data_IF_721098941603
#
_entry.id   IF_721098941603
#
_cell.length_a   1.000
_cell.length_b   1.000
_cell.length_c   1.000
_cell.angle_alpha   90.00
_cell.angle_beta   90.00
_cell.angle_gamma   90.00
#
_symmetry.space_group_name_H-M   'P 1'
#
loop_
_entity.id
_entity.type
_entity.pdbx_description
1 polymer ?
#
# COMPACT_ATOMS: atom_id res chain seq x y z
N UNK A 1 -47.84 -2.45 -11.31
CA UNK A 1 -46.86 -3.07 -10.87
C UNK A 1 -47.73 -4.87 -11.40
N UNK A 2 -47.04 -5.63 -12.06
CA UNK A 2 -47.47 -7.02 -12.02
C UNK A 2 -48.15 -7.92 -10.81
N UNK A 3 -48.80 -8.39 -10.39
CA UNK A 3 -49.14 -8.98 -9.01
C UNK A 3 -48.17 -10.40 -9.00
N UNK A 4 -47.66 -10.89 -10.32
CA UNK A 4 -46.73 -11.79 -9.72
C UNK A 4 -45.67 -11.41 -9.25
N UNK A 5 -45.38 -10.32 -9.73
CA UNK A 5 -44.16 -9.36 -9.52
C UNK A 5 -43.84 -9.21 -7.77
N UNK A 6 -45.11 -8.73 -7.44
CA UNK A 6 -45.46 -7.93 -6.07
C UNK A 6 -45.31 -9.39 -4.94
N UNK A 7 -46.13 -10.65 -5.46
CA UNK A 7 -45.68 -11.81 -4.60
C UNK A 7 -44.29 -12.30 -4.54
N UNK A 8 -43.61 -12.15 -5.26
CA UNK A 8 -42.12 -12.55 -5.29
C UNK A 8 -41.44 -11.41 -3.88
N UNK A 9 -41.70 -9.88 -4.23
CA UNK A 9 -41.16 -9.05 -3.36
C UNK A 9 -41.40 -9.29 -2.20
N UNK A 10 -42.40 -9.67 -1.92
CA UNK A 10 -42.56 -10.20 -0.31
C UNK A 10 -42.90 -11.44 0.08
N UNK A 11 -41.99 -12.17 -0.68
CA UNK A 11 -41.10 -13.51 0.29
C UNK A 11 -40.34 -13.48 1.06
N UNK A 12 -40.38 -13.83 2.85
CA UNK A 12 -39.48 -13.67 3.54
C UNK A 12 -38.22 -13.98 3.59
N UNK A 13 -38.18 -15.02 2.97
CA UNK A 13 -36.70 -15.49 2.78
C UNK A 13 -35.89 -14.67 1.96
N UNK A 14 -36.17 -13.67 0.50
CA UNK A 14 -35.74 -13.46 -0.38
C UNK A 14 -34.53 -12.72 -0.24
N UNK A 15 -34.85 -11.82 0.61
CA UNK A 15 -34.16 -10.29 0.88
C UNK A 15 -33.07 -10.60 1.68
N UNK A 16 -33.30 -11.62 3.18
CA UNK A 16 -31.78 -12.09 3.40
C UNK A 16 -31.11 -12.59 3.15
N UNK A 17 -32.06 -13.83 1.89
CA UNK A 17 -30.46 -14.76 1.31
C UNK A 17 -29.94 -13.65 0.25
N UNK A 18 -30.40 -12.70 -0.55
CA UNK A 18 -29.74 -12.06 -1.13
C UNK A 18 -28.85 -11.22 -0.66
N UNK A 19 -28.88 -10.38 0.48
CA UNK A 19 -27.98 -10.07 1.71
C UNK A 19 -27.10 -10.95 1.72
N UNK A 20 -27.23 -12.07 2.02
CA UNK A 20 -25.93 -13.65 2.47
C UNK A 20 -25.20 -13.41 1.44
N UNK A 21 -25.73 -13.66 0.17
CA UNK A 21 -25.03 -14.20 -1.14
C UNK A 21 -24.24 -12.92 -1.40
N UNK A 22 -24.57 -11.81 -1.37
CA UNK A 22 -23.69 -10.67 -1.64
C UNK A 22 -22.37 -10.29 -0.85
N UNK A 23 -22.82 -10.88 0.98
CA UNK A 23 -21.94 -10.56 1.73
C UNK A 23 -20.65 -11.82 1.67
N UNK A 24 -21.24 -13.22 1.04
CA UNK A 24 -19.95 -14.13 0.66
C UNK A 24 -19.47 -13.66 -0.69
N UNK A 25 -20.07 -13.02 -2.12
CA UNK A 25 -19.19 -12.41 -2.83
C UNK A 25 -18.01 -11.37 -2.63
N UNK A 26 -18.87 -10.46 -1.31
CA UNK A 26 -17.57 -9.34 -0.96
C UNK A 26 -16.72 -10.13 0.04
N UNK A 27 -16.91 -11.26 0.32
CA UNK A 27 -15.76 -11.79 1.30
C UNK A 27 -14.43 -12.33 0.19
N UNK A 28 -15.10 -12.88 -0.93
CA UNK A 28 -14.49 -13.38 -1.99
C UNK A 28 -13.78 -12.21 -2.46
N UNK A 29 -14.46 -11.41 -3.08
CA UNK A 29 -13.56 -9.97 -3.89
C UNK A 29 -12.67 -9.61 -2.67
N UNK A 30 -12.50 -9.22 -1.45
CA UNK A 30 -12.31 -8.83 -0.54
C UNK A 30 -10.44 -9.81 -0.47
N UNK A 31 -11.08 -11.28 -0.08
CA UNK A 31 -9.60 -12.00 -0.04
C UNK A 31 -9.03 -12.57 -1.60
N UNK A 32 -9.78 -12.19 -2.69
CA UNK A 32 -8.46 -12.48 -3.91
C UNK A 32 -7.98 -11.18 -4.26
N UNK A 33 -8.37 -9.58 -3.57
CA UNK A 33 -7.75 -8.89 -3.81
C UNK A 33 -6.41 -8.20 -3.28
N UNK A 34 -6.28 -9.02 -1.63
CA UNK A 34 -5.47 -9.06 -1.21
C UNK A 34 -4.22 -9.79 -1.29
N UNK A 35 -4.14 -10.89 -2.60
CA UNK A 35 -3.28 -11.72 -3.10
C UNK A 35 -2.60 -11.12 -4.57
N UNK A 36 -2.64 -9.74 -4.74
CA UNK A 36 -2.49 -9.27 -5.79
C UNK A 36 -1.32 -8.22 -4.92
N UNK A 37 0.21 -8.81 -5.98
CA UNK A 37 1.26 -7.28 -5.47
C UNK A 37 1.07 -6.22 -5.92
N UNK A 38 2.06 -5.38 -5.56
CA UNK A 38 2.06 -3.97 -5.73
C UNK A 38 1.83 -3.40 -7.20
N UNK A 39 2.69 -4.17 -8.22
CA UNK A 39 2.07 -4.13 -9.51
C UNK A 39 0.22 -4.39 -9.71
N UNK A 40 -0.20 -3.50 -9.14
CA UNK A 40 -1.69 -3.70 -9.28
C UNK A 40 -2.56 -3.89 -11.12
N UNK A 41 -2.56 -4.73 -11.45
CA UNK A 41 -3.21 -4.54 -12.84
C UNK A 41 -4.43 -3.46 -12.74
N UNK A 42 -4.76 -2.61 -13.88
CA UNK A 42 -5.92 -1.95 -13.72
C UNK A 42 -6.84 -2.54 -13.42
N UNK A 43 -7.09 -3.79 -13.61
CA UNK A 43 -7.87 -4.74 -13.70
C UNK A 43 -8.32 -4.89 -11.85
N UNK A 44 -7.85 -4.99 -11.03
CA UNK A 44 -8.04 -4.96 -9.24
C UNK A 44 -7.89 -3.84 -8.83
N UNK A 45 -7.60 -2.35 -9.91
CA UNK A 45 -8.36 -0.97 -9.08
C UNK A 45 -9.76 -0.86 -9.80
N UNK A 46 -10.29 -1.79 -10.36
CA UNK A 46 -12.09 -1.64 -11.17
C UNK A 46 -12.50 -2.23 -9.30
N UNK A 47 -11.66 -3.56 -9.25
CA UNK A 47 -12.02 -4.52 -8.17
C UNK A 47 -12.42 -3.87 -6.88
N UNK A 48 -11.29 -2.79 -6.85
CA UNK A 48 -11.83 -1.85 -5.19
C UNK A 48 -11.83 -0.92 -5.70
N UNK A 49 -12.76 -0.22 -6.69
CA UNK A 49 -13.40 0.83 -6.64
C UNK A 49 -15.02 -0.19 -6.86
N UNK A 50 -15.16 -1.23 -7.08
CA UNK A 50 -16.51 -2.29 -6.30
C UNK A 50 -16.35 -2.01 -5.20
N UNK A 51 -15.67 -1.60 -4.30
CA UNK A 51 -15.97 -1.88 -2.47
C UNK A 51 -16.99 -1.50 -2.07
N UNK A 52 -16.41 0.11 -2.68
CA UNK A 52 -17.79 0.85 -1.61
C UNK A 52 -18.92 0.81 -2.34
N UNK A 53 -19.33 0.35 -3.46
CA UNK A 53 -20.95 0.45 -4.12
C UNK A 53 -21.25 -1.06 -3.59
N UNK A 54 -20.64 -2.32 -3.26
CA UNK A 54 -20.91 -3.52 -2.55
C UNK A 54 -21.77 -3.10 -1.03
N UNK A 55 -20.87 -1.95 -0.62
CA UNK A 55 -21.00 -1.86 1.00
C UNK A 55 -22.33 -0.99 0.71
N UNK A 56 -22.28 -0.01 0.61
CA UNK A 56 -23.59 0.98 -0.13
C UNK A 56 -24.34 0.25 -0.01
N UNK A 57 -25.00 -0.53 -1.11
CA UNK A 57 -25.50 -1.44 -1.35
C UNK A 57 -26.12 -2.46 -0.54
N UNK A 58 -25.01 -3.21 0.57
CA UNK A 58 -25.80 -3.78 1.70
C UNK A 58 -25.95 -3.09 2.74
N UNK A 59 -25.81 -1.53 2.91
CA UNK A 59 -26.51 -0.91 4.24
C UNK A 59 -28.30 -0.94 3.37
N UNK A 60 -28.24 -0.49 2.13
CA UNK A 60 -29.89 -0.40 1.57
C UNK A 60 -30.36 -1.69 1.94
N UNK A 61 -29.81 -2.85 1.91
CA UNK A 61 -30.48 -3.91 1.86
C UNK A 61 -31.02 -4.23 3.26
N UNK A 62 -29.87 -3.96 4.25
CA UNK A 62 -29.99 -3.98 5.65
C UNK A 62 -31.50 -3.11 5.89
N UNK A 63 -30.98 -2.33 5.71
CA UNK A 63 -32.38 -1.07 6.23
C UNK A 63 -33.80 -1.41 4.89
N UNK A 64 -33.87 -2.13 4.29
CA UNK A 64 -35.09 -2.66 3.51
C UNK A 64 -35.95 -3.51 4.39
N UNK A 65 -34.64 -4.88 4.85
CA UNK A 65 -34.94 -6.04 5.40
C UNK A 65 -35.17 -5.38 6.62
N UNK A 66 -35.06 -4.92 7.66
CA UNK A 66 -35.76 -4.04 8.62
C UNK A 66 -37.31 -3.40 8.49
N UNK A 67 -37.34 -3.05 7.49
CA UNK A 67 -38.24 -2.51 7.27
C UNK A 67 -39.73 -3.48 6.88
N UNK A 68 -39.16 -4.30 5.80
CA UNK A 68 -39.92 -5.30 5.76
C UNK A 68 -40.49 -6.12 7.17
N UNK A 69 -39.43 -7.04 7.78
CA UNK A 69 -39.63 -7.22 9.48
C UNK A 69 -40.57 -6.72 10.04
N UNK A 70 -40.92 -5.03 10.26
CA UNK A 70 -41.42 -4.12 10.57
C UNK A 70 -42.93 -4.34 10.02
N UNK A 71 -43.35 -4.80 8.58
CA UNK A 71 -43.76 -4.83 8.00
C UNK A 71 -44.86 -6.27 8.54
N UNK A 72 -44.27 -6.97 8.93
CA UNK A 72 -44.53 -8.21 8.81
C UNK A 72 -45.27 -8.74 10.71
N UNK A 73 -44.51 -8.02 11.62
CA UNK A 73 -44.73 -7.59 12.67
C UNK A 73 -45.89 -7.00 12.47
N UNK A 74 -46.57 -5.68 12.04
CA UNK A 74 -47.95 -5.27 11.94
C UNK A 74 -48.68 -6.13 11.20
N UNK A 75 -48.18 -6.69 10.45
CA UNK A 75 -49.46 -7.76 10.01
C UNK A 75 -49.52 -9.16 10.59
N UNK A 76 -49.09 -9.42 11.30
CA UNK A 76 -49.16 -10.65 12.51
C UNK A 76 -48.82 -11.68 11.94
N UNK A 77 -47.79 -12.09 11.25
CA UNK A 77 -47.31 -13.03 10.41
C UNK A 77 -46.17 -14.40 10.96
N UNK A 78 -46.72 -14.97 12.27
CA UNK A 78 -45.65 -15.09 13.56
C UNK A 78 -44.54 -15.92 12.37
N UNK A 79 -44.79 -16.75 11.41
CA UNK A 79 -44.08 -17.33 10.54
C UNK A 79 -43.13 -16.59 9.92
N UNK A 80 -43.50 -16.10 8.88
CA UNK A 80 -42.85 -14.77 8.31
C UNK A 80 -41.81 -13.85 9.46
N UNK A 81 -42.41 -13.62 10.49
CA UNK A 81 -41.46 -12.63 11.40
C UNK A 81 -40.04 -13.59 12.02
N UNK A 82 -40.56 -14.64 12.43
CA UNK A 82 -39.51 -16.07 13.38
C UNK A 82 -38.56 -16.10 11.88
N UNK A 83 -38.98 -16.64 10.61
CA UNK A 83 -38.15 -16.88 9.76
C UNK A 83 -37.08 -15.70 9.17
N UNK A 84 -37.66 -14.66 9.24
CA UNK A 84 -37.00 -13.41 8.86
C UNK A 84 -36.03 -12.85 9.59
N UNK A 85 -36.71 -12.53 11.22
CA UNK A 85 -35.28 -12.82 11.63
C UNK A 85 -34.27 -13.62 12.25
N UNK A 86 -34.66 -15.02 11.88
CA UNK A 86 -33.37 -16.09 11.69
C UNK A 86 -32.19 -15.57 10.79
N UNK A 87 -33.01 -15.32 9.66
CA UNK A 87 -32.00 -15.11 8.41
C UNK A 87 -31.72 -13.47 8.48
N UNK A 88 -32.13 -12.91 8.93
CA UNK A 88 -31.03 -11.33 9.59
C UNK A 88 -30.09 -11.40 10.51
N UNK A 89 -30.29 -12.68 11.47
CA UNK A 89 -29.16 -12.70 12.19
C UNK A 89 -28.02 -13.59 11.89
N UNK A 90 -28.57 -14.34 10.80
CA UNK A 90 -27.35 -15.36 10.03
C UNK A 90 -26.64 -14.49 9.30
N UNK A 91 -27.29 -13.43 8.37
CA UNK A 91 -26.76 -12.44 7.31
C UNK A 91 -26.05 -10.95 8.17
N UNK A 92 -26.46 -10.80 9.37
CA UNK A 92 -25.21 -9.73 10.46
C UNK A 92 -24.20 -10.55 10.94
N UNK A 93 -24.18 -12.10 11.43
CA UNK A 93 -23.62 -12.52 11.51
C UNK A 93 -21.63 -12.71 11.11
N UNK A 94 -22.32 -12.88 9.64
CA UNK A 94 -21.33 -13.18 8.57
C UNK A 94 -20.90 -11.78 7.87
N UNK A 95 -21.97 -10.32 7.95
CA UNK A 95 -21.09 -9.18 7.72
C UNK A 95 -20.12 -8.69 9.01
N UNK A 96 -20.51 -9.22 10.39
CA UNK A 96 -19.77 -8.68 11.39
C UNK A 96 -18.26 -9.85 11.14
N UNK A 97 -18.56 -11.13 10.34
CA UNK A 97 -17.45 -11.61 10.58
C UNK A 97 -16.82 -11.36 9.41
N UNK A 98 -16.75 -10.95 8.28
CA UNK A 98 -16.10 -10.08 7.06
C UNK A 98 -15.35 -8.68 7.71
N UNK A 99 -16.31 -8.03 8.45
CA UNK A 99 -15.69 -6.81 8.92
C UNK A 99 -14.67 -7.08 10.16
N UNK A 100 -14.74 -7.96 10.73
CA UNK A 100 -13.29 -8.53 12.15
C UNK A 100 -12.27 -9.22 10.92
N UNK A 101 -12.77 -10.53 9.93
CA UNK A 101 -11.84 -10.63 9.15
C UNK A 101 -10.75 -9.66 8.86
N UNK A 102 -11.59 -8.57 8.29
CA UNK A 102 -10.33 -7.53 7.49
C UNK A 102 -9.81 -6.99 8.40
N UNK A 103 -10.42 -6.44 9.78
CA UNK A 103 -9.68 -6.11 10.45
C UNK A 103 -8.70 -7.10 11.27
N UNK A 104 -8.79 -7.97 11.88
CA UNK A 104 -7.67 -9.10 12.09
C UNK A 104 -6.35 -9.08 11.18
N UNK A 105 -7.44 -9.22 9.61
CA UNK A 105 -6.12 -9.61 8.60
C UNK A 105 -5.40 -8.49 8.51
N UNK A 106 -5.99 -6.82 8.69
CA UNK A 106 -5.24 -5.48 8.26
C UNK A 106 -3.94 -5.82 9.55
N UNK A 107 -4.43 -6.25 10.82
CA UNK A 107 -3.40 -6.34 11.80
C UNK A 107 -2.52 -6.92 11.83
N UNK A 108 -2.39 -8.23 11.46
CA UNK A 108 -2.20 -9.40 11.55
C UNK A 108 -1.62 -10.08 10.25
N UNK A 109 -2.25 -9.93 9.23
CA UNK A 109 -2.07 -10.54 8.15
C UNK A 109 -1.10 -9.92 7.48
N UNK A 110 0.12 -10.94 7.68
CA UNK A 110 1.64 -11.05 7.06
C UNK A 110 1.01 -10.24 5.30
N UNK A 111 1.16 -9.19 5.18
CA UNK A 111 1.56 -8.91 3.49
C UNK A 111 2.71 -10.06 2.73
N UNK A 112 2.60 -10.15 1.61
CA UNK A 112 3.63 -10.95 0.89
C UNK A 112 4.79 -10.01 0.57
N UNK A 113 4.73 -8.77 1.26
CA UNK A 113 6.06 -7.78 1.36
C UNK A 113 6.27 -8.32 2.51
N UNK A 114 6.23 -9.19 3.36
CA UNK A 114 6.88 -9.52 4.80
C UNK A 114 8.06 -10.21 4.72
N UNK A 115 8.02 -11.19 3.41
CA UNK A 115 8.76 -12.25 3.38
C UNK A 115 9.88 -12.03 2.33
N UNK A 116 9.69 -10.37 2.53
CA UNK A 116 10.51 -10.06 0.84
C UNK A 116 12.10 -9.90 1.25
N UNK A 117 12.67 -9.75 2.67
CA UNK A 117 13.68 -9.88 3.27
C UNK A 117 14.22 -11.43 3.34
N UNK A 118 13.36 -12.39 3.55
CA UNK A 118 14.08 -13.82 3.52
C UNK A 118 13.91 -14.32 1.80
N UNK A 119 13.31 -13.62 0.87
CA UNK A 119 13.56 -13.98 0.11
C UNK A 119 14.72 -13.61 -0.88
N UNK A 120 14.99 -12.15 -0.75
CA UNK A 120 16.32 -11.80 -0.65
C UNK A 120 17.59 -12.13 -0.25
N UNK A 121 18.31 -12.94 0.35
CA UNK A 121 19.15 -12.64 1.36
C UNK A 121 20.20 -11.95 0.83
N UNK A 122 21.05 -11.41 1.54
CA UNK A 122 21.82 -10.76 1.24
C UNK A 122 23.05 -11.46 0.51
N UNK A 123 23.45 -11.38 -0.60
CA UNK A 123 24.51 -12.04 -1.09
C UNK A 123 26.08 -12.20 -0.62
N UNK A 124 26.82 -13.00 -0.34
CA UNK A 124 28.05 -13.05 -0.16
C UNK A 124 28.88 -12.00 -0.31
N UNK A 125 29.17 -12.14 -1.53
CA UNK A 125 30.00 -11.20 -2.78
C UNK A 125 29.76 -9.79 -3.06
N UNK A 126 28.70 -9.29 -2.40
CA UNK A 126 27.82 -8.02 -2.56
C UNK A 126 28.87 -6.77 -1.99
N UNK A 127 29.74 -5.95 -2.08
CA UNK A 127 30.31 -4.75 -0.99
C UNK A 127 29.10 -3.85 -1.14
N UNK A 128 28.16 -3.42 0.16
CA UNK A 128 27.50 -3.02 0.52
C UNK A 128 27.84 -1.51 1.47
N UNK A 129 26.63 -0.51 1.76
CA UNK A 129 27.24 0.23 3.06
C UNK A 129 26.03 0.04 3.98
N UNK A 130 26.34 0.42 4.87
CA UNK A 130 25.18 0.65 6.13
C UNK A 130 25.12 2.34 5.97
N UNK A 131 23.10 1.97 6.64
CA UNK A 131 22.82 3.76 7.03
C UNK A 131 23.64 4.45 8.07
N UNK A 132 23.43 5.22 7.77
CA UNK A 132 24.48 5.72 8.86
C UNK A 132 22.88 6.71 10.31
N UNK A 133 23.79 5.79 11.60
CA UNK A 133 23.28 6.17 12.84
C UNK A 133 22.67 7.51 13.20
N UNK A 134 21.69 8.04 13.62
CA UNK A 134 21.62 9.46 13.58
C UNK A 134 22.52 10.17 14.71
N UNK A 135 22.64 8.96 15.51
CA UNK A 135 23.80 9.25 16.18
C UNK A 135 25.46 10.01 16.26
N UNK A 136 25.83 9.65 14.80
CA UNK A 136 26.82 10.57 13.70
C UNK A 136 26.74 11.19 12.88
N UNK A 137 26.15 12.43 13.32
CA UNK A 137 25.87 13.26 12.13
C UNK A 137 26.69 14.88 12.26
N UNK A 138 27.83 14.22 13.29
CA UNK A 138 28.52 15.57 12.47
C UNK A 138 29.94 15.01 11.96
N UNK A 139 30.39 14.92 10.98
CA UNK A 139 31.14 15.22 10.31
C UNK A 139 30.80 14.69 8.52
N UNK A 140 30.96 14.96 7.80
CA UNK A 140 31.11 14.28 6.43
C UNK A 140 32.21 14.44 6.57
N UNK A 141 32.07 13.00 5.60
CA UNK A 141 34.05 12.69 5.73
C UNK A 141 34.51 13.37 4.47
N UNK A 142 34.99 14.31 4.81
CA UNK A 142 35.29 15.39 3.52
C UNK A 142 36.55 14.74 2.60
N UNK A 143 37.03 13.68 2.78
CA UNK A 143 37.80 12.16 2.30
C UNK A 143 37.53 12.13 0.92
N UNK A 144 36.77 12.04 0.55
CA UNK A 144 35.93 11.42 -0.61
C UNK A 144 35.90 12.45 -2.19
N UNK A 145 35.83 11.99 -2.96
CA UNK A 145 35.28 11.99 -4.32
C UNK A 145 34.24 12.99 -4.35
N UNK A 146 34.14 14.34 -4.26
CA UNK A 146 32.94 14.97 -4.58
C UNK A 146 31.77 14.88 -6.06
N UNK A 147 32.24 13.80 -6.07
CA UNK A 147 31.64 13.79 -7.88
C UNK A 147 30.49 12.94 -7.48
N UNK A 148 30.23 12.18 -6.96
CA UNK A 148 29.12 10.88 -6.50
C UNK A 148 28.68 10.91 -4.85
N UNK A 149 28.54 11.94 -4.28
CA UNK A 149 28.23 11.56 -3.14
C UNK A 149 27.07 11.08 -3.14
N UNK A 150 26.27 10.10 -2.39
CA UNK A 150 25.08 10.03 -1.86
C UNK A 150 25.41 9.34 -0.27
N UNK A 151 24.34 9.61 0.45
CA UNK A 151 24.57 9.21 1.89
C UNK A 151 22.91 9.22 2.08
N UNK A 152 22.25 8.22 3.06
CA UNK A 152 21.88 7.49 3.68
C UNK A 152 22.11 7.38 4.93
N UNK A 153 20.33 7.85 6.03
CA UNK A 153 20.68 7.99 7.11
C UNK A 153 19.35 7.14 7.47
N UNK A 154 19.50 6.47 8.82
CA UNK A 154 18.62 5.43 9.36
C UNK A 154 17.37 6.65 9.78
N UNK A 155 16.57 7.06 9.37
CA UNK A 155 15.12 7.57 9.91
C UNK A 155 14.19 7.46 11.50
N UNK A 156 15.08 6.73 12.36
CA UNK A 156 14.67 6.52 13.91
C UNK A 156 14.42 5.22 13.96
N UNK A 157 13.55 4.69 12.61
CA UNK A 157 12.51 3.72 12.73
C UNK A 157 12.87 2.79 11.45
N UNK A 158 12.99 1.60 11.50
CA UNK A 158 12.93 0.63 10.32
C UNK A 158 12.95 0.67 9.32
N UNK A 159 12.91 0.59 8.05
CA UNK A 159 12.39 1.04 6.74
C UNK A 159 11.99 2.19 6.77
N UNK A 160 12.76 3.20 7.36
CA UNK A 160 12.66 4.87 7.17
C UNK A 160 14.11 5.37 7.15
N UNK A 161 13.91 6.11 6.39
CA UNK A 161 15.32 6.60 5.74
C UNK A 161 15.41 8.32 5.23
N UNK A 162 16.41 9.07 5.39
CA UNK A 162 16.59 10.02 4.76
C UNK A 162 18.20 10.31 3.93
N UNK A 163 17.94 10.59 3.21
CA UNK A 163 18.95 10.85 2.01
C UNK A 163 19.33 12.56 1.91
N UNK A 164 20.40 12.81 1.93
CA UNK A 164 21.35 13.88 1.33
C UNK A 164 22.01 13.37 0.19
N UNK A 165 22.47 14.42 -1.29
CA UNK A 165 23.04 13.83 -1.96
C UNK A 165 23.72 15.62 -2.36
N UNK A 166 24.99 15.07 -2.66
CA UNK A 166 25.83 16.52 -3.49
C UNK A 166 25.73 16.94 -4.76
N UNK A 167 25.35 18.16 -5.18
CA UNK A 167 24.96 18.73 -6.53
C UNK A 167 25.56 18.66 -7.28
N UNK A 168 26.07 18.14 -8.46
CA UNK A 168 27.20 18.21 -9.09
C UNK A 168 27.38 19.83 -9.92
N UNK A 169 28.35 20.26 -9.83
CA UNK A 169 28.72 21.68 -10.86
C UNK A 169 28.56 21.47 -12.16
N UNK A 170 28.00 20.86 -12.89
CA UNK A 170 27.67 20.34 -14.23
C UNK A 170 26.35 20.18 -14.86
N UNK A 171 25.47 19.92 -14.02
CA UNK A 171 24.12 19.72 -13.96
C UNK A 171 23.59 21.45 -14.32
N UNK A 172 22.07 21.37 -15.02
CA UNK A 172 21.76 22.73 -15.46
C UNK A 172 20.34 22.16 -14.51
N UNK A 173 19.21 23.50 -14.27
CA UNK A 173 18.22 23.44 -13.53
C UNK A 173 17.50 22.48 -13.89
N UNK A 174 16.59 21.50 -13.08
CA UNK A 174 15.94 20.11 -13.45
C UNK A 174 15.40 19.93 -11.84
N UNK A 175 15.16 18.59 -12.02
CA UNK A 175 14.48 17.89 -10.83
C UNK A 175 15.27 16.68 -10.42
N UNK A 176 15.52 16.44 -8.88
CA UNK A 176 16.61 15.36 -8.33
C UNK A 176 15.26 14.31 -7.92
N UNK A 177 15.60 13.10 -8.04
CA UNK A 177 14.66 11.89 -7.06
C UNK A 177 15.42 10.56 -7.08
N UNK A 178 14.92 9.96 -6.40
CA UNK A 178 15.49 8.52 -5.80
C UNK A 178 14.75 7.58 -6.51
N UNK A 179 15.39 6.40 -7.13
CA UNK A 179 14.94 5.07 -7.24
C UNK A 179 15.53 4.08 -6.63
N UNK A 180 14.86 2.97 -6.07
CA UNK A 180 15.33 2.42 -5.39
C UNK A 180 14.78 0.71 -6.11
N UNK A 181 15.71 -0.11 -6.10
CA UNK A 181 16.05 -1.55 -6.81
C UNK A 181 16.73 -2.45 -5.60
N UNK A 182 16.07 -3.83 -5.44
CA UNK A 182 16.12 -4.85 -5.12
C UNK A 182 17.41 -5.66 -5.57
N UNK A 183 18.34 -6.23 -4.98
CA UNK A 183 20.11 -6.49 -6.20
C UNK A 183 19.65 -7.39 -6.97
N UNK A 184 18.73 -8.64 -6.30
CA UNK A 184 19.05 -9.70 -6.82
C UNK A 184 18.13 -10.12 -7.78
N UNK A 185 17.26 -9.67 -7.78
CA UNK A 185 16.13 -9.63 -9.01
C UNK A 185 15.68 -8.12 -9.43
N UNK A 186 16.42 -7.43 -9.39
CA UNK A 186 16.31 -5.96 -9.76
C UNK A 186 14.93 -5.86 -9.99
N UNK A 187 14.45 -5.95 -8.57
CA UNK A 187 12.72 -5.53 -8.45
C UNK A 187 12.88 -3.99 -7.77
N UNK A 188 11.76 -3.43 -8.63
CA UNK A 188 11.64 -1.96 -7.67
C UNK A 188 10.88 -1.53 -6.34
N UNK A 189 11.58 -1.29 -5.62
CA UNK A 189 10.94 -1.27 -4.21
C UNK A 189 10.31 0.04 -4.20
N UNK A 190 8.94 0.50 -3.40
CA UNK A 190 8.19 1.69 -3.58
C UNK A 190 7.87 2.90 -4.01
N UNK A 191 8.58 1.86 -5.43
CA UNK A 191 8.50 3.02 -6.45
C UNK A 191 7.84 4.69 -6.72
N UNK A 192 6.91 4.63 -6.57
CA UNK A 192 5.74 6.00 -6.68
C UNK A 192 5.96 6.69 -5.27
N UNK A 193 5.90 5.85 -4.29
CA UNK A 193 6.29 6.67 -3.21
C UNK A 193 7.70 7.14 -2.63
N UNK A 194 8.42 6.51 -3.20
CA UNK A 194 9.98 6.93 -2.94
C UNK A 194 10.48 7.96 -4.04
N UNK A 195 10.03 8.14 -5.43
CA UNK A 195 9.83 9.30 -5.73
C UNK A 195 9.09 10.14 -5.72
N UNK A 196 8.34 10.19 -5.44
CA UNK A 196 6.99 11.52 -4.95
C UNK A 196 7.90 12.22 -3.51
N UNK A 197 7.92 11.46 -2.45
CA UNK A 197 8.97 11.88 -1.00
C UNK A 197 10.35 12.14 -1.41
N UNK A 198 10.60 12.21 -2.50
CA UNK A 198 12.26 12.57 -3.28
C UNK A 198 12.25 13.65 -3.88
N UNK A 199 11.55 13.90 -4.58
CA UNK A 199 11.78 14.44 -5.54
C UNK A 199 12.02 16.01 -4.84
N UNK A 200 13.43 16.83 -5.54
CA UNK A 200 13.45 18.09 -5.25
C UNK A 200 13.75 18.81 -6.58
N UNK A 201 13.65 20.22 -6.48
CA UNK A 201 13.94 21.00 -7.70
C UNK A 201 15.11 21.68 -7.40
N UNK A 202 16.42 21.08 -8.38
CA UNK A 202 17.38 21.75 -8.36
C UNK A 202 17.66 23.25 -9.38
N UNK A 203 18.23 24.25 -8.30
CA UNK A 203 18.57 25.45 -9.65
C UNK A 203 19.73 25.60 -9.20
N UNK A 204 20.11 26.99 -10.26
CA UNK A 204 21.67 27.34 -10.06
C UNK A 204 22.09 27.59 -8.58
N UNK A 205 21.98 28.11 -7.97
CA UNK A 205 21.89 28.15 -6.70
C UNK A 205 22.44 27.00 -5.37
N UNK A 206 21.75 25.88 -6.10
CA UNK A 206 21.93 24.25 -5.26
C UNK A 206 23.21 23.47 -5.83
N UNK A 207 23.97 24.56 -7.15
CA UNK A 207 25.47 24.04 -7.06
C UNK A 207 26.37 23.59 -6.64
N UNK A 208 27.06 22.33 -6.57
CA UNK A 208 28.09 22.17 -5.45
C UNK A 208 27.76 22.40 -4.02
N UNK A 209 26.77 22.36 -3.76
CA UNK A 209 26.42 21.90 -2.11
C UNK A 209 25.25 20.74 -2.09
N UNK A 210 25.54 20.51 -1.02
CA UNK A 210 24.49 19.23 -0.27
C UNK A 210 23.13 19.38 -0.12
N UNK A 211 21.90 18.69 -0.53
CA UNK A 211 20.48 18.62 -1.05
C UNK A 211 20.36 18.54 0.86
N UNK A 212 18.83 19.45 0.92
CA UNK A 212 18.42 19.22 2.40
C UNK A 212 18.03 18.03 2.59
N UNK A 213 18.12 17.19 3.64
CA UNK A 213 17.54 16.27 3.75
C UNK A 213 16.35 15.69 3.33
N UNK A 214 16.11 14.73 2.92
CA UNK A 214 14.31 14.26 2.06
C UNK A 214 14.27 12.82 3.11
N UNK A 215 12.88 12.63 3.50
CA UNK A 215 12.75 10.97 4.32
C UNK A 215 12.36 10.40 3.01
N UNK A 216 12.43 9.71 3.04
CA UNK A 216 11.46 8.25 2.26
C UNK A 216 11.40 6.66 2.90
N UNK A 217 10.66 6.20 2.66
CA UNK A 217 10.35 5.11 3.49
C UNK A 217 9.92 3.43 2.29
N UNK A 218 10.70 2.69 2.57
CA UNK A 218 10.90 1.02 1.76
C UNK A 218 9.84 0.50 2.26
N UNK A 219 8.74 -0.15 1.70
CA UNK A 219 7.42 -0.64 2.37
C UNK A 219 7.69 -2.32 2.37
N UNK A 220 8.74 -2.95 1.30
CA UNK A 220 9.09 -4.32 1.16
C UNK A 220 9.88 -4.61 2.28
N UNK A 221 9.41 -6.05 2.80
CA UNK A 221 9.93 -6.40 4.05
C UNK A 221 9.22 -5.98 5.25
N UNK A 222 9.81 -6.48 6.30
CA UNK A 222 9.80 -6.15 8.14
C UNK A 222 11.07 -5.92 8.51
N UNK A 223 10.77 -5.25 9.42
CA UNK A 223 12.07 -4.63 10.62
C UNK A 223 12.54 -5.52 11.00
N UNK A 224 13.95 -5.50 11.08
CA UNK A 224 14.83 -6.86 11.26
C UNK A 224 15.31 -7.96 10.17
N UNK A 225 14.95 -7.86 9.07
CA UNK A 225 14.62 -8.55 7.72
C UNK A 225 15.56 -8.25 6.88
N UNK A 226 16.85 -7.96 6.70
CA UNK A 226 17.77 -7.23 6.23
C UNK A 226 18.26 -7.77 4.77
N UNK A 227 18.30 -6.94 3.52
CA UNK A 227 18.39 -7.17 2.14
C UNK A 227 18.86 -6.27 1.57
N UNK A 228 19.56 -6.48 0.77
CA UNK A 228 20.47 -5.10 -0.77
C UNK A 228 19.81 -4.30 -1.27
N UNK A 229 19.97 -3.44 -1.74
CA UNK A 229 19.09 -2.35 -2.34
C UNK A 229 19.83 -1.65 -3.02
N UNK A 230 20.22 -1.77 -4.06
CA UNK A 230 20.46 -0.02 -5.18
C UNK A 230 19.90 0.68 -5.01
N UNK A 231 20.36 1.94 -4.66
CA UNK A 231 19.57 3.05 -4.53
C UNK A 231 20.45 4.09 -5.43
N UNK A 232 19.51 4.43 -6.47
CA UNK A 232 19.75 5.09 -7.57
C UNK A 232 19.57 6.98 -7.30
N UNK A 233 20.34 7.67 -7.27
CA UNK A 233 19.93 9.31 -7.99
C UNK A 233 19.84 9.76 -9.33
N UNK A 234 18.34 10.06 -9.60
CA UNK A 234 18.17 10.63 -11.04
C UNK A 234 18.07 11.82 -11.09
N UNK A 235 18.17 12.12 -12.02
CA UNK A 235 18.32 13.95 -12.17
C UNK A 235 17.40 13.93 -13.82
N UNK A 236 16.25 14.44 -13.77
CA UNK A 236 16.07 15.65 -15.32
C UNK A 236 15.52 16.88 -15.37
N UNK A 237 16.60 16.89 -16.83
CA UNK A 237 17.00 18.50 -17.12
C UNK A 237 15.48 19.14 -17.47
N UNK A 238 15.16 20.25 -16.82
CA UNK A 238 13.85 20.78 -17.17
C UNK A 238 14.17 21.90 -18.89
N UNK A 239 15.24 21.85 -19.25
CA UNK A 239 14.71 22.50 -20.66
C UNK A 239 15.02 21.62 -21.39
N UNK A 240 15.45 20.14 -21.60
CA UNK A 240 15.55 19.17 -22.39
C UNK A 240 14.61 17.81 -22.24
N UNK A 241 13.95 18.27 -21.11
CA UNK A 241 13.40 16.92 -20.08
C UNK A 241 14.44 15.37 -20.24
N UNK A 242 15.70 15.44 -20.58
CA UNK A 242 16.45 14.65 -20.51
C UNK A 242 16.79 13.85 -19.19
N UNK A 243 16.25 12.46 -19.13
CA UNK A 243 16.77 12.36 -18.13
C UNK A 243 18.34 11.37 -18.15
N UNK A 244 19.31 11.28 -16.67
CA UNK A 244 20.58 10.63 -16.48
C UNK A 244 20.34 10.65 -14.86
N UNK A 245 21.55 9.16 -14.82
CA UNK A 245 21.54 8.37 -13.91
C UNK A 245 22.51 9.81 -13.10
N UNK A 246 22.71 10.09 -12.02
CA UNK A 246 24.02 11.06 -11.41
C UNK A 246 24.69 10.19 -10.57
N UNK A 247 23.60 9.27 -9.69
CA UNK A 247 25.12 8.30 -9.09
C UNK A 247 24.22 6.79 -8.41
N UNK A 248 24.72 5.73 -8.17
CA UNK A 248 24.17 4.81 -7.12
C UNK A 248 25.02 4.15 -6.31
N UNK A 249 24.24 3.62 -5.22
CA UNK A 249 24.94 2.87 -4.54
C UNK A 249 24.30 1.78 -3.84
N UNK A 250 24.71 0.92 -3.36
CA UNK A 250 24.21 -0.79 -2.47
C UNK A 250 24.12 -0.32 -1.05
N UNK A 251 22.74 -0.28 -0.25
CA UNK A 251 22.88 -0.17 0.77
C UNK A 251 22.29 -1.56 1.07
N UNK A 252 22.53 -1.75 2.34
CA UNK A 252 21.76 -2.50 3.79
C UNK A 252 20.28 -2.33 4.28
N UNK A 253 19.03 -2.70 3.56
CA UNK A 253 17.88 -2.04 3.96
C UNK A 253 16.86 -3.10 4.60
N UNK A 254 15.68 -2.32 5.43
CA UNK A 254 15.00 -3.24 5.69
C UNK A 254 13.66 -2.54 5.33
N UNK A 255 12.37 -3.61 5.26
CA UNK A 255 11.34 -2.86 5.02
C UNK A 255 10.70 -1.69 6.52
N UNK A 256 9.66 -0.83 6.30
CA UNK A 256 9.02 -0.56 7.43
C UNK A 256 8.11 -1.40 7.98
N UNK A 257 7.68 -1.81 8.77
CA UNK A 257 6.62 -2.52 9.96
C UNK A 257 5.44 -1.57 9.95
N UNK A 258 4.46 -2.32 9.23
CA UNK A 258 3.08 -2.07 9.28
C UNK A 258 2.37 -2.19 10.38
#
# INVERSE_FOLDING_TARGET
>A
MNKSIRYYLLKWWLWPLVLIVLQIIQFFIIRNCHNVGTDVPASVIRVVNFRDPIAIISIILIIANLCLWIYYIIKKQGKAISGHLALMVIAVAICLWNILSIGVWWMFGGDRLDDFGRKHPIPENVEYNEPLTSAYTERGDESGNRDTWLQIKNGGQGGIYQYTFYVPQDIDNGEIWLECYEITENIQLSSKSIRERTLQEITQDDKGKITSPKEFSIYEGVWGEFYLARIEVWFQDSATHTKQKLSEKVYKVEGWMR
#
